data_IF_273756942535
#
_entry.id   IF_273756942535
#
_cell.length_a   1.000
_cell.length_b   1.000
_cell.length_c   1.000
_cell.angle_alpha   90.00
_cell.angle_beta   90.00
_cell.angle_gamma   90.00
#
_symmetry.space_group_name_H-M   'P 1'
#
loop_
_entity.id
_entity.type
_entity.pdbx_description
1 polymer ?
#
# COMPACT_ATOMS: atom_id res chain seq x y z
N UNK A 1 17.91 15.58 -17.67
CA UNK A 1 16.70 15.54 -16.85
C UNK A 1 17.05 14.61 -15.44
N UNK A 2 17.32 15.19 -14.42
CA UNK A 2 17.49 15.01 -13.01
C UNK A 2 16.07 15.25 -12.26
N UNK A 3 15.13 15.78 -12.27
CA UNK A 3 14.15 16.75 -11.45
C UNK A 3 13.30 15.75 -10.79
N UNK A 4 12.80 14.82 -11.86
CA UNK A 4 11.92 13.90 -12.18
C UNK A 4 12.27 12.64 -11.11
N UNK A 5 13.08 11.73 -10.88
CA UNK A 5 13.78 10.93 -9.81
C UNK A 5 13.64 11.40 -8.46
N UNK A 6 14.21 12.53 -8.38
CA UNK A 6 14.25 13.04 -7.27
C UNK A 6 12.60 13.09 -6.35
N UNK A 7 11.95 14.16 -7.16
CA UNK A 7 10.72 13.50 -6.68
C UNK A 7 10.13 12.73 -6.82
N UNK A 8 9.65 11.40 -7.61
CA UNK A 8 9.12 10.32 -7.71
C UNK A 8 10.23 9.55 -5.91
N UNK A 9 11.53 9.78 -5.37
CA UNK A 9 12.27 9.34 -4.62
C UNK A 9 11.57 9.48 -3.41
N UNK A 10 11.03 11.02 -3.27
CA UNK A 10 10.97 11.96 -1.88
C UNK A 10 9.19 11.60 -1.94
N UNK A 11 8.49 11.11 -2.80
CA UNK A 11 7.14 10.47 -2.70
C UNK A 11 7.29 9.08 -2.17
N UNK A 12 8.07 8.47 -3.09
CA UNK A 12 8.43 6.52 -2.13
C UNK A 12 8.97 6.66 -0.86
N UNK A 13 9.78 7.39 -0.26
CA UNK A 13 9.94 8.13 0.73
C UNK A 13 8.92 8.24 1.97
N UNK A 14 8.30 9.22 1.52
CA UNK A 14 6.88 9.70 2.12
C UNK A 14 5.84 8.64 2.51
N UNK A 15 5.54 7.92 1.38
CA UNK A 15 5.11 6.77 1.15
C UNK A 15 5.32 5.59 2.26
N UNK A 16 6.53 5.12 2.28
CA UNK A 16 6.97 4.39 3.18
C UNK A 16 6.59 4.64 4.60
N UNK A 17 7.71 6.15 4.87
CA UNK A 17 6.96 6.59 6.14
C UNK A 17 5.68 6.52 6.58
N UNK A 18 4.54 6.91 5.87
CA UNK A 18 3.20 7.05 6.18
C UNK A 18 2.83 5.53 6.21
N UNK A 19 2.92 4.44 5.45
CA UNK A 19 2.91 3.06 5.97
C UNK A 19 3.49 2.77 6.97
N UNK A 20 4.24 2.77 7.49
CA UNK A 20 4.61 2.92 8.86
C UNK A 20 3.90 3.55 9.82
N UNK A 21 3.46 4.25 9.58
CA UNK A 21 2.63 5.43 10.95
C UNK A 21 1.25 4.96 10.83
N UNK A 22 0.54 4.56 9.43
CA UNK A 22 -0.55 4.08 9.29
C UNK A 22 -0.77 2.83 10.12
N UNK A 23 0.03 2.05 9.95
CA UNK A 23 0.57 0.71 10.63
C UNK A 23 0.14 0.52 12.59
N UNK A 24 1.50 1.60 12.53
CA UNK A 24 1.78 1.78 14.06
C UNK A 24 0.59 2.54 14.80
N UNK A 25 -0.34 3.19 14.14
CA UNK A 25 -1.36 3.92 14.49
C UNK A 25 -2.98 2.83 14.46
N UNK A 26 -2.90 1.90 13.58
CA UNK A 26 -3.95 0.75 13.36
C UNK A 26 -3.52 -0.04 14.57
N UNK A 27 -2.32 -0.63 15.06
CA UNK A 27 -2.02 -1.64 15.80
C UNK A 27 -2.01 -1.09 17.23
N UNK A 28 -1.94 0.22 17.53
CA UNK A 28 -2.06 0.72 18.63
C UNK A 28 -3.71 0.88 19.06
N UNK A 29 -4.11 1.02 18.06
CA UNK A 29 -5.90 1.02 18.45
C UNK A 29 -6.14 -0.28 18.41
N UNK A 30 -5.57 -1.06 18.30
CA UNK A 30 -5.72 -3.08 18.59
C UNK A 30 -5.67 -3.30 19.62
N UNK A 31 -4.55 -3.04 20.36
CA UNK A 31 -4.30 -3.28 22.04
C UNK A 31 -5.21 -3.42 23.03
N UNK A 32 -6.44 -3.15 22.41
CA UNK A 32 -7.70 -3.12 23.17
C UNK A 32 -8.47 -4.38 23.10
N UNK A 33 -8.41 -4.99 22.05
CA UNK A 33 -8.91 -5.95 21.58
C UNK A 33 -7.89 -7.80 21.04
N UNK A 34 -8.72 -8.56 21.13
CA UNK A 34 -8.06 -10.11 21.09
C UNK A 34 -7.32 -9.22 19.22
N UNK A 35 -6.21 -9.72 19.35
CA UNK A 35 -5.24 -9.78 17.68
C UNK A 35 -6.00 -10.87 17.23
N UNK A 36 -6.59 -10.82 15.88
CA UNK A 36 -6.92 -11.13 14.90
C UNK A 36 -6.07 -11.62 14.13
N UNK A 37 -5.75 -12.94 13.54
CA UNK A 37 -4.26 -13.00 12.72
C UNK A 37 -4.78 -12.19 11.20
N UNK A 38 -4.39 -11.22 10.97
CA UNK A 38 -4.49 -10.45 9.52
C UNK A 38 -3.97 -11.40 8.40
N UNK A 39 -4.77 -11.52 7.62
CA UNK A 39 -4.72 -12.43 6.31
C UNK A 39 -3.45 -11.47 5.58
N UNK A 40 -2.36 -12.05 4.87
CA UNK A 40 -1.41 -11.56 4.05
C UNK A 40 -1.94 -10.76 2.60
N UNK A 41 -2.88 -11.51 2.23
CA UNK A 41 -3.86 -10.52 1.06
C UNK A 41 -4.39 -8.92 1.47
N UNK A 42 -4.48 -8.57 2.83
CA UNK A 42 -5.30 -7.49 3.56
C UNK A 42 -3.98 -6.86 3.62
N UNK A 43 -3.51 -7.13 4.72
CA UNK A 43 -2.21 -6.47 4.34
C UNK A 43 -0.97 -5.96 3.56
N UNK A 44 -1.29 -6.57 2.03
CA UNK A 44 -0.59 -5.96 0.96
C UNK A 44 -1.51 -5.28 0.37
N UNK A 45 -3.12 -5.41 0.07
CA UNK A 45 -3.78 -4.43 0.13
C UNK A 45 -3.57 -3.41 0.43
N UNK A 46 -3.24 -3.13 1.91
CA UNK A 46 -3.54 -2.50 2.71
C UNK A 46 -2.16 -1.50 2.56
N UNK A 47 -1.35 -1.71 2.35
CA UNK A 47 0.33 -1.52 1.88
C UNK A 47 0.03 -0.50 0.58
N UNK A 48 -0.03 -1.23 -0.29
CA UNK A 48 -0.42 -0.89 -2.10
C UNK A 48 -1.17 0.12 -2.38
N UNK A 49 -2.27 0.13 -1.53
CA UNK A 49 -3.65 1.24 -1.43
C UNK A 49 -2.61 2.51 -0.62
N UNK A 50 -2.45 2.38 0.81
CA UNK A 50 -1.73 3.51 1.53
C UNK A 50 -0.95 3.96 0.12
N UNK A 51 0.33 3.47 -0.23
CA UNK A 51 1.43 3.98 -0.98
C UNK A 51 0.46 4.60 -2.08
N UNK A 52 -0.08 4.04 -2.93
CA UNK A 52 -0.83 4.47 -4.45
C UNK A 52 -1.83 6.16 -3.98
N UNK A 53 -2.58 6.10 -2.96
CA UNK A 53 -2.92 7.41 -2.14
C UNK A 53 -2.08 8.39 -2.33
N UNK A 54 -0.60 8.31 -1.39
CA UNK A 54 -0.14 8.93 -0.80
C UNK A 54 0.79 9.46 -2.49
N UNK A 55 1.05 8.89 -3.20
CA UNK A 55 1.28 9.26 -4.42
C UNK A 55 0.97 10.36 -5.40
N UNK A 56 -0.97 9.71 -4.95
CA UNK A 56 -1.88 10.69 -5.54
C UNK A 56 -2.15 12.08 -4.84
N UNK A 57 -2.05 11.91 -3.84
CA UNK A 57 -1.77 12.95 -2.86
C UNK A 57 -1.46 14.46 -3.81
N UNK A 58 -0.15 14.42 -4.14
CA UNK A 58 0.68 15.15 -4.98
C UNK A 58 0.05 15.78 -5.96
N UNK A 59 -0.84 14.86 -6.60
CA UNK A 59 -1.76 15.11 -7.98
C UNK A 59 -3.40 15.96 -7.77
N UNK A 60 -3.70 15.83 -6.31
CA UNK A 60 -4.55 16.38 -5.51
C UNK A 60 -4.14 17.73 -5.12
N UNK A 61 -3.07 18.29 -5.27
CA UNK A 61 -2.92 19.65 -4.02
C UNK A 61 -2.37 19.96 -5.49
N UNK A 62 -1.62 19.81 -6.46
CA UNK A 62 -1.33 20.45 -7.48
C UNK A 62 -2.20 20.64 -8.68
N UNK A 63 -3.20 19.77 -8.71
CA UNK A 63 -4.36 20.07 -9.70
C UNK A 63 -5.67 20.58 -8.70
N UNK A 64 -5.89 20.48 -7.83
CA UNK A 64 -7.26 20.93 -7.16
C UNK A 64 -8.03 20.09 -7.58
N UNK A 65 -7.78 18.43 -7.55
CA UNK A 65 -8.88 17.87 -8.22
C UNK A 65 -9.21 16.28 -6.98
N UNK A 66 -10.74 16.10 -6.95
CA UNK A 66 -10.89 14.62 -6.51
C UNK A 66 -9.63 13.62 -7.71
N UNK A 67 -9.81 12.44 -6.62
CA UNK A 67 -9.54 11.53 -7.52
C UNK A 67 -10.09 10.00 -7.05
N UNK A 68 -10.51 9.56 -8.10
CA UNK A 68 -11.86 8.23 -8.33
C UNK A 68 -10.70 7.19 -8.28
N UNK A 69 -10.56 6.56 -7.69
CA UNK A 69 -9.84 5.10 -7.80
C UNK A 69 -10.45 3.79 -7.77
N UNK A 70 -10.72 2.80 -8.68
CA UNK A 70 -11.65 1.93 -9.09
C UNK A 70 -10.29 0.63 -8.79
N UNK A 71 -10.29 -0.43 -7.96
CA UNK A 71 -9.79 -1.51 -7.89
C UNK A 71 -10.25 -2.92 -8.22
N UNK A 72 -9.98 -3.55 -9.28
CA UNK A 72 -10.72 -4.19 -10.17
C UNK A 72 -10.10 -5.71 -9.73
N UNK A 73 -10.79 -6.99 -9.50
CA UNK A 73 -10.12 -7.85 -9.60
C UNK A 73 -11.21 -9.29 -10.07
N UNK A 74 -10.94 -10.05 -10.96
CA UNK A 74 -11.10 -10.72 -11.24
C UNK A 74 -12.35 -12.11 -10.53
N UNK A 75 -11.68 -12.66 -9.44
CA UNK A 75 -11.83 -13.44 -7.95
C UNK A 75 -11.77 -13.24 -6.81
N UNK A 76 -12.85 -12.68 -6.26
CA UNK A 76 -12.80 -12.46 -4.60
C UNK A 76 -13.87 -13.22 -4.23
N UNK A 77 -13.90 -13.86 -2.97
CA UNK A 77 -15.12 -14.31 -2.03
C UNK A 77 -16.26 -13.56 -1.81
N UNK A 78 -16.94 -13.24 -1.51
CA UNK A 78 -18.17 -12.51 -1.33
C UNK A 78 -17.86 -11.82 0.73
N UNK A 79 -17.11 -12.96 1.23
CA UNK A 79 -16.76 -12.81 2.71
C UNK A 79 -15.36 -12.00 2.57
N UNK A 80 -14.40 -12.19 2.09
CA UNK A 80 -13.20 -11.57 1.97
C UNK A 80 -13.74 -10.22 1.04
N UNK A 81 -14.05 -9.88 0.02
CA UNK A 81 -14.14 -8.44 -0.38
C UNK A 81 -15.02 -7.82 0.74
N UNK A 82 -16.30 -7.97 1.26
CA UNK A 82 -16.28 -7.15 2.54
C UNK A 82 -15.64 -6.81 3.35
N UNK A 83 -14.58 -7.66 3.96
CA UNK A 83 -13.30 -7.44 4.63
C UNK A 83 -12.58 -6.17 4.01
N UNK A 84 -12.39 -6.38 2.69
CA UNK A 84 -11.25 -5.74 1.75
C UNK A 84 -11.99 -4.44 1.35
N UNK A 85 -13.20 -4.07 1.84
CA UNK A 85 -14.10 -3.00 1.24
C UNK A 85 -14.06 -2.20 2.46
N UNK A 86 -13.98 -2.84 3.57
CA UNK A 86 -13.80 -2.11 5.08
C UNK A 86 -12.62 -1.48 5.43
N UNK A 87 -11.56 -2.44 4.72
CA UNK A 87 -9.99 -1.94 5.01
C UNK A 87 -9.80 -0.74 4.42
N UNK A 88 -10.56 -0.47 3.01
CA UNK A 88 -10.17 0.12 1.97
C UNK A 88 -10.70 1.61 2.30
N UNK A 89 -12.41 1.35 2.63
CA UNK A 89 -13.39 2.98 3.71
C UNK A 89 -12.46 3.15 4.70
N UNK A 90 -11.58 2.09 5.47
CA UNK A 90 -10.92 2.84 6.34
C UNK A 90 -9.59 3.68 6.30
N UNK A 91 -8.54 2.95 5.44
CA UNK A 91 -7.98 3.77 4.96
C UNK A 91 -8.25 5.21 4.42
N UNK A 92 -9.00 5.08 3.59
CA UNK A 92 -9.48 6.33 2.55
C UNK A 92 -10.59 7.08 3.45
N UNK A 93 -10.98 6.83 4.61
CA UNK A 93 -11.69 7.88 5.99
C UNK A 93 -10.18 8.55 6.13
N UNK A 94 -9.18 7.97 6.57
CA UNK A 94 -7.90 8.24 7.30
C UNK A 94 -7.36 9.26 6.42
N UNK A 95 -7.03 8.98 5.29
CA UNK A 95 -6.81 9.74 4.15
C UNK A 95 -7.43 11.30 3.94
N UNK A 96 -8.70 11.04 4.15
CA UNK A 96 -9.78 12.56 3.80
C UNK A 96 -10.09 13.45 5.20
N UNK A 97 -9.26 12.90 6.15
CA UNK A 97 -9.80 12.91 7.51
C UNK A 97 -11.21 12.95 7.92
N UNK A 98 -12.06 11.86 7.58
CA UNK A 98 -12.86 11.14 8.11
C UNK A 98 -12.89 10.48 8.66
N UNK A 99 -14.03 10.67 10.15
CA UNK A 99 -14.15 9.32 10.97
C UNK A 99 -14.16 8.08 10.86
N UNK A 100 -13.49 7.39 11.07
CA UNK A 100 -14.16 5.41 11.43
C UNK A 100 -15.04 5.18 12.18
N UNK A 101 -15.64 4.27 11.50
CA UNK A 101 -16.83 3.73 13.13
C UNK A 101 -16.03 2.13 13.02
N UNK A 102 -16.02 1.73 13.88
CA UNK A 102 -15.53 0.55 14.65
C UNK A 102 -16.60 -0.05 15.82
N UNK A 103 -17.62 -1.59 15.26
CA UNK A 103 -18.68 -1.68 16.05
C UNK A 103 -18.02 -2.63 16.95
N UNK A 104 -18.60 -2.56 18.22
CA UNK A 104 -18.02 -3.56 19.40
C UNK A 104 -19.11 -4.50 19.65
N UNK A 105 -20.63 -3.73 19.43
CA UNK A 105 -22.16 -4.95 19.04
C UNK A 105 -23.06 -4.20 17.90
N UNK A 106 -24.17 -5.19 18.13
CA UNK A 106 -25.24 -4.86 17.25
C UNK A 106 -25.71 -3.33 17.31
N UNK A 107 -25.36 -2.48 16.39
CA UNK A 107 -25.88 -1.30 16.61
C UNK A 107 -25.04 -0.08 17.22
N UNK A 108 -23.84 -0.43 17.97
CA UNK A 108 -23.33 0.17 18.78
C UNK A 108 -21.43 0.26 18.34
N UNK A 109 -21.11 1.16 18.45
CA UNK A 109 -19.99 1.66 17.53
C UNK A 109 -18.84 2.98 18.64
N UNK A 110 -17.71 2.91 18.24
CA UNK A 110 -16.79 4.04 18.66
C UNK A 110 -16.56 4.60 17.07
N UNK A 111 -16.35 6.19 17.28
CA UNK A 111 -15.98 6.76 16.22
C UNK A 111 -14.30 6.94 16.68
N UNK A 112 -13.41 6.51 15.46
CA UNK A 112 -12.07 7.13 15.88
C UNK A 112 -11.76 8.17 14.41
N UNK A 113 -10.41 9.20 15.16
CA UNK A 113 -10.03 9.91 13.95
C UNK A 113 -8.42 9.88 14.28
N UNK A 114 -7.74 9.96 13.42
CA UNK A 114 -6.57 10.51 13.95
C UNK A 114 -6.51 12.46 13.34
N UNK A 115 -6.23 12.81 14.69
CA UNK A 115 -5.69 14.47 15.14
C UNK A 115 -4.47 13.92 15.22
N UNK A 116 -3.81 15.18 14.41
CA UNK A 116 -2.51 15.47 14.29
C UNK A 116 -1.32 14.38 13.87
N UNK A 117 -1.44 14.13 12.66
CA UNK A 117 -0.60 13.25 12.18
C UNK A 117 0.87 14.24 11.09
N UNK A 118 2.09 14.02 11.97
CA UNK A 118 3.07 14.79 11.17
C UNK A 118 4.20 13.84 10.79
N UNK A 119 4.81 14.16 9.80
CA UNK A 119 4.07 14.67 8.47
C UNK A 119 2.68 14.15 8.52
N UNK A 120 2.12 15.07 7.68
CA UNK A 120 0.41 14.96 7.43
C UNK A 120 0.44 14.47 6.06
N UNK A 121 0.05 12.99 5.34
CA UNK A 121 0.44 12.43 4.51
C UNK A 121 -1.26 13.08 3.66
N UNK A 122 -2.11 13.44 4.55
CA UNK A 122 -3.73 13.42 4.36
C UNK A 122 -3.75 14.68 3.02
N UNK A 123 -4.34 14.71 1.72
CA UNK A 123 -4.48 15.97 0.83
C UNK A 123 -5.11 17.20 1.52
N UNK A 124 -4.71 18.35 1.49
CA UNK A 124 -5.11 19.68 1.79
C UNK A 124 -6.36 19.84 0.78
N UNK A 125 -6.66 19.80 -0.25
CA UNK A 125 -7.17 20.21 -1.35
C UNK A 125 -7.82 19.63 -1.86
N UNK A 126 -8.69 18.47 -1.88
CA UNK A 126 -9.21 17.36 -2.71
C UNK A 126 -9.65 16.08 -1.65
N UNK A 127 -10.53 15.17 -2.69
CA UNK A 127 -10.60 13.63 -1.62
C UNK A 127 -10.60 12.70 -2.18
N UNK A 128 -9.76 11.66 -1.66
CA UNK A 128 -10.45 10.42 -2.50
C UNK A 128 -11.69 9.72 -2.58
N UNK A 129 -12.05 8.85 -3.54
CA UNK A 129 -12.99 7.97 -3.05
C UNK A 129 -12.17 6.88 -4.31
N UNK A 130 -12.55 5.53 -3.40
CA UNK A 130 -12.29 4.18 -3.52
C UNK A 130 -13.50 3.26 -3.87
N UNK A 131 -13.87 2.60 -5.09
CA UNK A 131 -14.54 1.62 -5.32
C UNK A 131 -13.63 0.09 -5.36
N UNK A 132 -14.47 -0.59 -5.17
CA UNK A 132 -13.41 -2.38 -5.40
C UNK A 132 -14.79 -3.03 -5.96
N UNK A 133 -14.55 -3.58 -7.30
CA UNK A 133 -15.35 -4.21 -7.83
C UNK A 133 -14.85 -5.74 -8.40
N UNK A 134 -15.53 -6.75 -8.62
CA UNK A 134 -15.31 -8.10 -8.84
C UNK A 134 -15.83 -8.47 -10.61
N UNK A 135 -15.15 -8.03 -11.72
CA UNK A 135 -15.40 -8.35 -12.73
C UNK A 135 -14.39 -9.09 -13.71
N UNK A 136 -13.96 -9.96 -14.53
CA UNK A 136 -13.18 -10.36 -15.59
C UNK A 136 -13.01 -9.50 -16.36
N UNK A 137 -12.27 -8.88 -16.60
CA UNK A 137 -11.69 -7.58 -17.48
C UNK A 137 -10.44 -7.75 -18.43
N UNK A 138 -10.21 -7.71 -19.29
CA UNK A 138 -8.67 -7.18 -19.97
C UNK A 138 -7.68 -6.84 -19.18
N UNK A 139 -8.75 -5.83 -18.03
CA UNK A 139 -7.56 -4.86 -17.17
C UNK A 139 -6.88 -6.06 -15.73
N UNK A 140 -8.14 -7.17 -15.54
CA UNK A 140 -7.38 -8.17 -14.92
C UNK A 140 -6.90 -9.25 -15.24
N UNK A 141 -6.63 -9.22 -16.82
CA UNK A 141 -6.08 -10.27 -17.23
C UNK A 141 -4.85 -9.79 -17.59
N UNK A 142 -4.37 -8.28 -17.99
CA UNK A 142 -3.21 -7.75 -18.40
C UNK A 142 -2.18 -7.75 -16.84
N UNK A 143 -3.01 -7.87 -15.51
CA UNK A 143 -2.72 -7.47 -14.51
C UNK A 143 -1.81 -9.02 -13.99
N UNK A 144 -2.44 -10.08 -14.51
CA UNK A 144 -2.21 -11.56 -14.21
C UNK A 144 -0.87 -11.86 -15.38
N UNK A 145 -0.80 -11.12 -16.11
CA UNK A 145 0.14 -11.01 -17.14
C UNK A 145 1.53 -10.26 -16.69
N UNK A 146 1.36 -9.48 -15.70
CA UNK A 146 2.32 -8.48 -15.13
C UNK A 146 2.39 -8.99 -13.99
N UNK A 147 1.76 -9.69 -12.98
CA UNK A 147 2.31 -10.32 -11.80
C UNK A 147 3.01 -11.60 -12.25
N UNK A 148 2.77 -12.78 -12.93
CA UNK A 148 3.35 -13.52 -13.73
C UNK A 148 4.54 -13.42 -14.31
N UNK A 149 4.83 -12.34 -15.15
CA UNK A 149 6.02 -12.11 -15.64
C UNK A 149 7.16 -11.49 -14.75
N UNK A 150 6.78 -10.44 -13.29
CA UNK A 150 7.90 -9.56 -12.63
C UNK A 150 7.66 -11.23 -11.65
N UNK A 151 7.18 -12.11 -11.61
CA UNK A 151 7.38 -13.36 -10.84
C UNK A 151 8.11 -14.09 -11.50
N UNK A 152 8.06 -14.05 -12.77
CA UNK A 152 9.53 -15.27 -13.16
C UNK A 152 10.62 -14.62 -13.32
N UNK A 153 10.83 -12.98 -13.22
CA UNK A 153 12.12 -12.07 -12.86
C UNK A 153 12.68 -12.49 -11.99
N UNK A 154 11.94 -12.62 -10.90
CA UNK A 154 12.21 -12.18 -9.77
C UNK A 154 12.76 -13.52 -9.05
N UNK A 155 11.90 -14.73 -9.59
CA UNK A 155 12.15 -15.86 -9.01
C UNK A 155 13.82 -16.10 -9.91
N UNK A 156 14.27 -15.71 -11.00
CA UNK A 156 15.37 -15.70 -12.08
C UNK A 156 17.10 -15.09 -11.19
N UNK A 157 16.25 -13.79 -10.50
CA UNK A 157 17.25 -12.70 -9.74
C UNK A 157 17.56 -13.34 -8.69
N UNK A 158 16.58 -14.17 -7.52
CA UNK A 158 16.90 -14.83 -6.37
C UNK A 158 17.37 -16.05 -6.36
N UNK A 159 17.66 -17.09 -7.76
CA UNK A 159 18.44 -17.86 -8.08
C UNK A 159 19.90 -17.59 -8.34
N UNK A 160 20.10 -16.77 -8.51
CA UNK A 160 21.42 -15.98 -9.22
C UNK A 160 22.02 -15.33 -7.61
N UNK A 161 21.18 -14.31 -7.01
CA UNK A 161 21.48 -13.75 -5.70
C UNK A 161 21.05 -13.99 -4.60
N UNK A 162 20.95 -15.40 -4.24
CA UNK A 162 20.28 -15.87 -2.38
C UNK A 162 20.79 -15.13 -1.21
N UNK A 163 19.61 -14.47 -0.56
CA UNK A 163 19.62 -13.98 0.42
C UNK A 163 19.76 -12.44 0.36
N UNK A 164 19.29 -11.76 -1.09
CA UNK A 164 19.47 -10.22 -1.19
C UNK A 164 18.42 -9.66 -1.25
N UNK A 165 17.64 -8.98 -0.88
CA UNK A 165 16.18 -8.33 -0.77
C UNK A 165 15.64 -7.94 -2.26
N UNK A 166 14.07 -8.65 -2.42
CA UNK A 166 13.50 -8.05 -3.66
C UNK A 166 12.86 -6.83 -3.88
N UNK A 167 12.86 -6.03 -2.74
CA UNK A 167 12.80 -4.44 -2.91
C UNK A 167 13.57 -3.70 -3.27
N UNK A 168 14.83 -4.00 -4.41
CA UNK A 168 15.78 -3.04 -4.48
C UNK A 168 15.29 -2.92 -5.94
N UNK A 169 16.48 -1.69 -6.82
CA UNK A 169 17.00 -1.58 -7.78
C UNK A 169 17.34 -2.21 -8.48
N UNK A 170 18.68 -3.45 -8.14
CA UNK A 170 18.69 -4.58 -8.64
C UNK A 170 18.60 -5.83 -8.71
N UNK A 171 17.13 -5.59 -7.98
CA UNK A 171 16.33 -7.05 -8.01
C UNK A 171 15.36 -7.08 -9.37
N UNK A 172 15.28 -5.74 -9.81
CA UNK A 172 14.50 -5.69 -10.51
C UNK A 172 14.86 -5.03 -12.36
N UNK A 173 15.96 -5.28 -12.09
CA UNK A 173 16.93 -4.50 -13.32
C UNK A 173 16.76 -5.56 -14.45
N UNK A 174 16.56 -4.94 -15.76
CA UNK A 174 16.15 -5.92 -16.82
C UNK A 174 14.90 -6.58 -17.08
N UNK A 175 13.93 -5.74 -15.96
CA UNK A 175 12.55 -6.08 -16.31
C UNK A 175 12.01 -5.18 -17.31
N UNK A 176 10.97 -5.97 -18.20
CA UNK A 176 10.61 -4.80 -19.24
C UNK A 176 9.79 -3.57 -18.82
N UNK A 177 9.59 -3.44 -17.47
CA UNK A 177 8.60 -2.27 -16.89
C UNK A 177 9.84 -1.64 -16.08
N UNK A 178 10.79 -1.80 -15.82
CA UNK A 178 12.11 -1.31 -14.56
C UNK A 178 11.36 0.62 -14.88
N UNK A 179 11.26 0.85 -15.99
CA UNK A 179 11.54 2.78 -15.49
C UNK A 179 9.85 3.08 -14.82
N UNK A 180 9.27 1.93 -14.93
CA UNK A 180 7.23 2.27 -14.52
C UNK A 180 7.49 2.06 -13.37
N UNK A 181 8.33 1.35 -12.16
CA UNK A 181 8.08 0.54 -10.81
C UNK A 181 8.30 1.77 -10.03
N UNK A 182 7.44 1.85 -9.03
CA UNK A 182 7.43 2.41 -8.16
C UNK A 182 7.94 1.89 -7.00
N UNK A 183 7.98 2.74 -5.91
CA UNK A 183 8.13 1.83 -4.19
C UNK A 183 9.63 1.09 -4.47
N UNK A 184 10.40 0.95 -4.98
CA UNK A 184 11.92 0.47 -4.88
C UNK A 184 12.63 1.05 -3.89
N UNK A 185 13.53 0.46 -3.24
CA UNK A 185 14.62 1.24 -2.17
C UNK A 185 14.89 2.01 -3.06
N UNK A 186 15.77 2.88 -3.07
CA UNK A 186 16.96 3.92 -4.22
C UNK A 186 18.09 3.12 -3.43
N UNK A 187 19.08 2.67 -4.37
CA UNK A 187 20.51 2.35 -3.85
C UNK A 187 21.37 2.81 -2.99
N UNK A 188 20.84 3.76 -1.97
CA UNK A 188 21.11 4.32 -1.03
C UNK A 188 20.45 3.87 0.56
N UNK A 189 19.08 3.48 -0.05
CA UNK A 189 18.48 2.89 1.47
C UNK A 189 18.49 0.90 1.10
N UNK A 190 18.99 0.48 0.46
CA UNK A 190 19.27 -0.81 -0.07
C UNK A 190 19.30 -1.31 1.13
N UNK A 191 21.05 -0.94 1.99
CA UNK A 191 21.53 -1.20 2.94
C UNK A 191 20.94 -1.12 4.34
N UNK A 192 20.28 0.03 4.48
CA UNK A 192 19.20 0.10 5.44
C UNK A 192 18.00 -0.86 5.23
N UNK A 193 18.53 -2.10 5.61
CA UNK A 193 16.76 -2.94 5.71
C UNK A 193 15.92 -2.79 6.60
N UNK A 194 15.34 -1.61 6.49
CA UNK A 194 14.40 -1.62 7.67
C UNK A 194 13.24 -1.97 7.49
N UNK A 195 12.90 -2.54 6.55
CA UNK A 195 11.51 -3.69 6.68
C UNK A 195 11.81 -4.80 7.59
N UNK A 196 13.19 -5.44 7.02
CA UNK A 196 13.61 -6.57 7.39
C UNK A 196 13.77 -6.54 8.85
N UNK A 197 14.48 -5.71 9.43
CA UNK A 197 14.28 -5.03 10.97
C UNK A 197 12.65 -5.03 11.36
N UNK A 198 11.53 -4.50 10.73
CA UNK A 198 10.24 -4.80 11.55
C UNK A 198 9.53 -5.73 11.40
N UNK A 199 9.60 -6.30 10.00
CA UNK A 199 8.84 -7.41 10.26
C UNK A 199 9.16 -8.78 10.18
N UNK A 200 10.37 -8.60 10.74
CA UNK A 200 11.15 -9.91 11.52
C UNK A 200 11.87 -10.93 10.23
N UNK A 201 12.86 -11.87 10.33
CA UNK A 201 12.93 -12.73 9.95
C UNK A 201 12.14 -13.64 9.25
N UNK A 202 11.48 -13.64 8.23
CA UNK A 202 10.40 -14.55 7.35
C UNK A 202 11.00 -16.33 8.15
N UNK A 203 9.88 -16.72 8.95
CA UNK A 203 10.86 -17.74 9.62
C UNK A 203 11.36 -18.61 8.93
N UNK A 204 12.26 -18.94 8.32
CA UNK A 204 13.13 -20.19 8.00
C UNK A 204 13.51 -20.87 8.97
N UNK A 205 12.24 -21.62 9.19
CA UNK A 205 12.50 -23.23 9.62
C UNK A 205 10.65 -23.22 10.01
#
# INVERSE_FOLDING_TARGET
>A
MPLTWLHLYLESLVSILYTQQYTLNHIKISLALPIKKELLHSQLLQNNLISALTLLTTLIEKFRVNVNLKIVSDNIDAGVLKIMEKECENIVNYMNNAPNKRYYSKGKYIETQVVNASPDPRPKNGKFHVEMSVETSEITFISDVLAYTTFQHLMEFMKENEGLSLNTTKSISGHPLEEFIALVYPPELEDENIFGKVLGPGRGK
#
